data_IF_811309432481
#
_entry.id   IF_811309432481
#
_cell.length_a   1.000
_cell.length_b   1.000
_cell.length_c   1.000
_cell.angle_alpha   90.00
_cell.angle_beta   90.00
_cell.angle_gamma   90.00
#
_symmetry.space_group_name_H-M   'P 1'
#
loop_
_entity.id
_entity.type
_entity.pdbx_description
1 polymer ?
#
# COMPACT_ATOMS: atom_id res chain seq x y z
N UNK A 1 -7.73 16.04 -2.18
CA UNK A 1 -6.71 16.64 -1.14
C UNK A 1 -6.79 18.11 -1.15
N UNK A 2 -7.99 18.81 -0.85
CA UNK A 2 -8.43 19.97 -1.23
C UNK A 2 -8.77 20.47 0.48
N UNK A 3 -8.65 19.47 1.61
CA UNK A 3 -8.47 19.48 2.90
C UNK A 3 -7.57 19.28 3.84
N UNK A 4 -6.15 19.98 3.23
CA UNK A 4 -5.08 19.97 3.75
C UNK A 4 -4.69 20.60 4.55
N UNK A 5 -4.43 20.72 5.98
CA UNK A 5 -4.39 21.68 6.85
C UNK A 5 -3.33 22.77 6.72
N UNK A 6 -2.10 22.46 5.61
CA UNK A 6 -1.04 23.03 5.05
C UNK A 6 -1.26 23.53 3.96
N UNK A 7 -1.14 24.63 3.41
CA UNK A 7 -1.44 25.69 2.61
C UNK A 7 0.44 25.71 1.98
N UNK A 8 0.94 25.65 1.69
CA UNK A 8 2.17 26.77 0.75
C UNK A 8 2.09 27.06 -0.52
N UNK A 9 2.26 28.57 -0.48
CA UNK A 9 2.30 28.88 -1.42
C UNK A 9 3.85 29.72 -2.57
N UNK A 10 4.11 29.89 -3.54
CA UNK A 10 5.21 30.89 -3.57
C UNK A 10 4.54 32.11 -4.29
N UNK A 11 4.63 33.17 -4.19
CA UNK A 11 4.30 34.41 -3.98
C UNK A 11 5.09 35.93 -3.85
N UNK A 12 5.44 36.65 -4.93
CA UNK A 12 6.25 37.79 -4.99
C UNK A 12 8.06 37.08 -4.46
N UNK A 13 8.81 36.19 -4.60
CA UNK A 13 9.89 35.23 -4.40
C UNK A 13 9.92 35.43 -2.98
N UNK A 14 8.72 35.17 -2.25
CA UNK A 14 8.53 34.41 -0.80
C UNK A 14 7.51 33.39 -0.69
N UNK A 15 7.90 32.04 -0.02
CA UNK A 15 7.33 30.70 0.11
C UNK A 15 6.22 31.72 1.42
N UNK A 16 4.54 31.30 1.48
CA UNK A 16 4.13 31.64 2.32
C UNK A 16 3.35 30.02 2.67
N UNK A 17 3.57 29.85 3.72
CA UNK A 17 2.92 29.18 4.50
C UNK A 17 2.09 29.00 5.94
N UNK A 18 0.20 28.71 5.36
CA UNK A 18 -0.59 28.64 6.31
C UNK A 18 -1.40 27.45 6.87
N UNK A 19 -1.35 27.84 8.37
CA UNK A 19 -1.51 26.15 8.78
C UNK A 19 -2.72 26.79 9.31
N UNK A 20 -3.90 25.86 8.76
CA UNK A 20 -5.40 25.65 9.77
C UNK A 20 -5.27 25.55 11.27
N UNK A 21 -4.18 24.55 11.64
CA UNK A 21 -4.23 23.73 12.91
C UNK A 21 -2.76 23.22 13.27
N UNK A 22 -2.20 23.83 14.51
CA UNK A 22 -0.78 23.69 14.84
C UNK A 22 -0.01 25.39 14.55
N UNK A 23 1.43 24.80 14.73
CA UNK A 23 2.17 25.71 14.46
C UNK A 23 3.42 25.43 13.32
N UNK A 24 3.57 26.85 12.29
CA UNK A 24 4.55 26.25 11.48
C UNK A 24 6.13 26.90 12.31
N UNK A 25 6.96 25.52 12.31
CA UNK A 25 8.45 26.03 12.59
C UNK A 25 9.35 26.49 11.41
N UNK A 26 10.06 26.86 11.22
CA UNK A 26 10.94 27.21 9.98
C UNK A 26 12.25 27.19 10.38
N UNK A 27 13.20 26.15 10.38
CA UNK A 27 14.54 25.83 10.82
C UNK A 27 15.56 25.76 9.25
N UNK A 28 16.47 26.76 9.38
CA UNK A 28 17.50 26.58 8.94
C UNK A 28 18.26 25.11 8.60
N UNK A 29 18.58 24.38 7.66
CA UNK A 29 19.37 23.62 7.47
C UNK A 29 20.05 23.15 6.68
N UNK A 30 21.70 23.21 6.46
CA UNK A 30 22.44 22.87 5.42
C UNK A 30 22.02 23.50 4.62
N UNK A 31 22.70 23.92 3.37
CA UNK A 31 22.98 24.83 2.08
C UNK A 31 22.48 23.87 0.69
N UNK A 32 21.81 22.66 0.90
CA UNK A 32 20.56 22.09 -0.01
C UNK A 32 19.43 21.27 -0.05
N UNK A 33 18.82 21.22 -0.85
CA UNK A 33 17.66 20.54 -0.06
C UNK A 33 17.89 19.51 0.38
N UNK A 34 18.92 18.30 -0.30
CA UNK A 34 19.53 17.24 0.50
C UNK A 34 19.53 17.51 1.88
N UNK A 35 20.37 18.05 2.36
CA UNK A 35 20.92 18.60 3.50
C UNK A 35 19.48 18.68 4.35
N UNK A 36 18.82 19.90 4.27
CA UNK A 36 17.73 20.07 4.72
C UNK A 36 16.58 19.06 5.29
N UNK A 37 16.27 17.92 3.69
CA UNK A 37 15.46 16.63 3.98
C UNK A 37 16.04 15.95 5.31
N UNK A 38 17.50 15.79 5.16
CA UNK A 38 18.36 14.77 5.96
C UNK A 38 18.33 15.30 7.31
N UNK A 39 18.11 16.45 7.45
CA UNK A 39 18.54 17.44 8.96
C UNK A 39 16.92 16.83 9.54
N UNK A 40 15.68 17.15 8.69
CA UNK A 40 14.14 17.12 9.12
C UNK A 40 13.88 15.76 9.56
N UNK A 41 14.38 14.76 8.53
CA UNK A 41 14.10 13.03 8.62
C UNK A 41 14.64 12.69 9.94
N UNK A 42 15.97 13.19 10.08
CA UNK A 42 16.93 12.81 11.42
C UNK A 42 15.87 13.44 12.64
N UNK A 43 15.65 14.62 12.75
CA UNK A 43 14.92 15.08 13.81
C UNK A 43 13.37 14.72 14.06
N UNK A 44 12.75 14.13 13.07
CA UNK A 44 11.58 13.92 13.23
C UNK A 44 10.94 12.29 12.81
N UNK A 45 11.76 11.71 11.89
CA UNK A 45 11.52 10.54 11.36
C UNK A 45 12.84 9.76 11.31
N UNK A 46 13.39 9.72 12.62
CA UNK A 46 14.97 8.77 13.14
C UNK A 46 14.86 7.56 12.24
N UNK A 47 15.44 6.96 11.23
CA UNK A 47 16.06 5.57 11.43
C UNK A 47 15.97 4.57 12.62
N UNK A 48 15.14 4.07 12.28
CA UNK A 48 14.87 2.60 13.19
C UNK A 48 16.31 1.35 13.34
N UNK A 49 16.89 1.75 12.41
CA UNK A 49 18.30 1.07 11.97
C UNK A 49 17.68 -0.41 11.12
N UNK A 50 16.71 -0.85 10.96
CA UNK A 50 15.86 -1.69 10.57
C UNK A 50 15.43 -1.79 8.95
N UNK A 51 16.50 -2.11 7.95
CA UNK A 51 16.11 -1.87 6.64
C UNK A 51 15.73 -3.28 5.75
N UNK A 52 15.05 -2.87 4.99
CA UNK A 52 14.09 -4.49 3.81
C UNK A 52 15.36 -5.39 3.49
N UNK A 53 15.34 -6.42 3.33
CA UNK A 53 16.37 -7.26 3.13
C UNK A 53 17.33 -6.25 1.31
N UNK A 54 18.51 -6.88 1.19
CA UNK A 54 19.28 -6.57 0.12
C UNK A 54 18.53 -6.70 -1.04
N UNK A 55 17.92 -7.83 -1.11
CA UNK A 55 16.95 -8.01 -2.45
C UNK A 55 15.66 -7.09 -2.79
N UNK A 56 15.48 -6.85 -1.45
CA UNK A 56 14.33 -5.99 -2.74
C UNK A 56 15.09 -4.33 -3.31
N UNK A 57 15.89 -4.09 -3.27
CA UNK A 57 17.43 -3.37 -3.75
C UNK A 57 18.07 -3.55 -5.13
N UNK A 58 18.17 -4.91 -5.15
CA UNK A 58 19.03 -5.17 -6.46
C UNK A 58 18.33 -6.38 -7.34
N UNK A 59 17.31 -6.95 -7.11
CA UNK A 59 16.02 -7.27 -8.32
C UNK A 59 14.90 -6.97 -8.81
N UNK A 60 14.95 -7.07 -9.81
CA UNK A 60 13.30 -6.49 -10.22
C UNK A 60 12.63 -7.01 -9.92
N UNK A 61 11.75 -5.35 -9.52
CA UNK A 61 10.10 -5.75 -9.12
C UNK A 61 9.08 -5.74 -10.35
N UNK A 62 8.32 -7.05 -10.23
CA UNK A 62 7.21 -7.07 -11.41
C UNK A 62 6.07 -7.39 -10.54
N UNK A 63 5.09 -6.18 -11.52
CA UNK A 63 3.84 -6.21 -10.56
C UNK A 63 2.70 -6.25 -11.72
N UNK A 64 1.69 -7.42 -11.65
CA UNK A 64 0.73 -8.14 -12.84
C UNK A 64 -0.03 -7.06 -12.90
N UNK A 65 -0.69 -6.06 -12.36
CA UNK A 65 -1.38 -4.87 -12.43
C UNK A 65 -1.38 -4.41 -14.29
N UNK A 66 -0.15 -3.86 -14.20
CA UNK A 66 -0.06 -3.67 -15.72
C UNK A 66 -0.43 -4.17 -16.93
N UNK A 67 -0.98 -5.68 -17.01
CA UNK A 67 -0.70 -6.70 -17.54
C UNK A 67 -2.58 -7.17 -17.49
N UNK A 68 -2.63 -7.46 -16.15
CA UNK A 68 -4.00 -8.00 -15.74
C UNK A 68 -4.75 -7.28 -15.71
N UNK A 69 -4.72 -6.23 -14.55
CA UNK A 69 -5.47 -4.93 -13.69
C UNK A 69 -6.57 -5.31 -13.28
N UNK A 70 -7.77 -5.67 -12.84
CA UNK A 70 -8.67 -6.61 -12.50
C UNK A 70 -9.30 -8.16 -12.83
N UNK A 71 -8.11 -8.58 -13.54
CA UNK A 71 -8.40 -10.12 -14.05
C UNK A 71 -7.28 -10.95 -13.81
N UNK A 72 -6.81 -10.47 -12.28
CA UNK A 72 -5.57 -11.26 -11.89
C UNK A 72 -6.13 -12.75 -11.56
N UNK A 73 -5.48 -13.49 -12.27
CA UNK A 73 -5.93 -15.28 -11.98
C UNK A 73 -4.44 -16.40 -12.22
N UNK A 74 -4.66 -17.22 -11.51
CA UNK A 74 -3.76 -17.89 -12.12
C UNK A 74 -3.02 -18.24 -13.21
N UNK A 75 -3.87 -18.73 -14.08
CA UNK A 75 -2.99 -19.31 -15.27
C UNK A 75 -2.49 -18.14 -15.97
N UNK A 76 -2.79 -16.71 -16.04
CA UNK A 76 -1.94 -15.83 -16.75
C UNK A 76 -0.88 -15.18 -15.57
N UNK A 77 -1.34 -15.32 -14.57
CA UNK A 77 -0.04 -15.13 -13.76
C UNK A 77 1.05 -16.31 -13.77
N UNK A 78 0.59 -17.04 -14.01
CA UNK A 78 1.76 -18.15 -14.75
C UNK A 78 2.49 -17.71 -15.90
N UNK A 79 1.37 -17.72 -16.65
CA UNK A 79 1.94 -17.56 -18.32
C UNK A 79 2.93 -15.89 -17.81
N UNK A 80 2.19 -15.04 -17.27
CA UNK A 80 3.56 -13.84 -17.40
C UNK A 80 4.98 -14.35 -16.58
N UNK A 81 5.20 -14.63 -15.97
CA UNK A 81 6.05 -15.15 -14.68
C UNK A 81 6.90 -15.93 -15.85
N UNK A 82 6.40 -17.00 -16.43
CA UNK A 82 7.14 -17.69 -17.71
C UNK A 82 7.60 -17.00 -18.44
N UNK A 83 6.63 -15.95 -19.39
CA UNK A 83 7.43 -15.43 -20.35
C UNK A 83 8.56 -14.04 -19.92
N UNK A 84 8.65 -13.73 -19.13
CA UNK A 84 10.01 -13.25 -18.15
C UNK A 84 11.01 -13.90 -18.06
N UNK A 85 11.05 -14.84 -17.86
CA UNK A 85 12.12 -16.31 -17.68
C UNK A 85 12.50 -16.36 -19.04
N UNK A 86 11.30 -17.34 -19.97
CA UNK A 86 11.22 -17.53 -21.51
C UNK A 86 12.11 -16.33 -22.46
N UNK A 87 12.27 -14.97 -21.79
CA UNK A 87 12.68 -14.16 -23.18
C UNK A 87 14.23 -13.66 -22.09
N UNK A 88 14.24 -14.43 -21.03
CA UNK A 88 15.53 -14.07 -20.46
C UNK A 88 16.14 -12.46 -19.37
N UNK A 89 14.81 -12.38 -18.63
CA UNK A 89 14.76 -11.24 -18.20
C UNK A 89 15.15 -12.26 -17.05
N UNK A 90 15.68 -11.25 -15.89
CA UNK A 90 16.34 -11.96 -14.57
C UNK A 90 14.74 -12.18 -13.72
N UNK A 91 15.34 -13.17 -12.74
CA UNK A 91 13.96 -13.67 -11.73
C UNK A 91 14.15 -12.16 -10.92
N UNK A 92 13.34 -11.81 -9.81
CA UNK A 92 12.97 -11.39 -8.58
C UNK A 92 11.82 -11.39 -7.68
N UNK A 93 10.97 -10.28 -7.33
CA UNK A 93 10.30 -9.88 -6.32
C UNK A 93 8.56 -10.12 -7.66
N UNK A 94 7.68 -10.98 -7.76
CA UNK A 94 6.70 -10.68 -8.50
C UNK A 94 5.35 -10.25 -7.42
N UNK A 95 5.01 -8.85 -7.79
CA UNK A 95 3.80 -8.82 -6.82
C UNK A 95 2.36 -9.58 -7.35
N UNK A 96 2.04 -10.05 -7.01
CA UNK A 96 -0.12 -10.13 -7.48
C UNK A 96 -0.83 -8.88 -6.95
N UNK A 97 -1.29 -8.16 -7.71
CA UNK A 97 -1.69 -7.12 -7.71
C UNK A 97 -3.08 -7.09 -7.14
N UNK A 98 -4.21 -5.92 -6.62
CA UNK A 98 -5.19 -6.41 -6.65
C UNK A 98 -6.11 -7.26 -7.18
N UNK A 99 -7.23 -7.67 -6.55
CA UNK A 99 -8.18 -8.50 -6.89
C UNK A 99 -7.58 -10.16 -6.85
N UNK A 100 -6.70 -10.59 -6.31
CA UNK A 100 -6.80 -11.46 -5.58
C UNK A 100 -7.50 -12.18 -4.76
N UNK A 101 -7.64 -11.27 -3.85
CA UNK A 101 -8.76 -11.71 -3.01
C UNK A 101 -10.18 -11.60 -3.33
N UNK A 102 -10.97 -12.21 -2.41
CA UNK A 102 -12.71 -12.28 -2.51
C UNK A 102 -13.21 -11.11 -2.52
N UNK A 103 -12.84 -10.04 -1.94
CA UNK A 103 -13.13 -8.64 -1.16
C UNK A 103 -12.30 -8.55 -0.51
N UNK A 104 -12.24 -7.11 -0.14
CA UNK A 104 -11.46 -5.94 0.84
C UNK A 104 -12.07 -6.26 1.82
N UNK A 105 -10.55 -6.65 3.01
CA UNK A 105 -10.73 -7.41 4.19
C UNK A 105 -10.80 -8.60 4.33
N UNK A 106 -10.99 -9.40 3.27
CA UNK A 106 -10.86 -10.51 3.43
C UNK A 106 -9.66 -10.97 2.48
N UNK A 107 -8.84 -11.61 2.79
CA UNK A 107 -7.26 -12.21 2.61
C UNK A 107 -7.40 -13.77 1.97
N UNK A 108 -8.46 -13.91 1.91
CA UNK A 108 -8.83 -15.40 1.02
C UNK A 108 -8.53 -15.35 -0.46
N UNK A 109 -7.83 -15.81 -0.99
CA UNK A 109 -7.95 -16.63 -3.07
C UNK A 109 -9.12 -16.68 -2.90
N UNK A 110 -9.52 -15.81 -4.49
CA UNK A 110 -10.72 -16.08 -4.78
C UNK A 110 -10.45 -17.10 -5.47
N UNK A 111 -11.59 -18.38 -5.34
CA UNK A 111 -11.59 -20.21 -5.85
C UNK A 111 -12.20 -20.23 -7.53
N UNK A 112 -12.63 -19.04 -8.09
CA UNK A 112 -13.06 -19.07 -9.32
C UNK A 112 -11.45 -18.17 -10.19
N UNK A 113 -11.10 -17.82 -9.44
CA UNK A 113 -9.56 -17.27 -10.31
C UNK A 113 -8.72 -17.79 -9.75
N UNK A 114 -8.59 -18.47 -8.71
CA UNK A 114 -7.05 -19.08 -8.14
C UNK A 114 -7.43 -21.11 -7.94
N UNK A 115 -7.79 -21.60 -8.51
CA UNK A 115 -7.75 -23.46 -8.07
C UNK A 115 -6.93 -23.96 -7.07
N UNK A 116 -5.95 -23.67 -7.76
CA UNK A 116 -4.72 -24.15 -6.84
C UNK A 116 -3.66 -22.70 -6.64
N UNK A 117 -3.97 -21.84 -5.28
CA UNK A 117 -3.17 -20.88 -5.35
C UNK A 117 -2.00 -21.51 -4.38
N UNK A 118 -1.79 -22.12 -4.36
CA UNK A 118 -0.27 -22.98 -3.69
C UNK A 118 0.49 -23.63 -4.45
N UNK A 119 0.00 -24.30 -5.00
CA UNK A 119 0.87 -24.84 -6.52
C UNK A 119 1.38 -23.68 -7.13
N UNK A 120 0.53 -22.33 -7.33
CA UNK A 120 0.86 -21.33 -8.11
C UNK A 120 1.95 -20.56 -7.63
N UNK A 121 2.25 -20.64 -6.33
CA UNK A 121 3.14 -19.84 -5.69
C UNK A 121 4.00 -20.79 -5.24
N UNK A 122 4.84 -22.23 -5.54
CA UNK A 122 5.50 -23.00 -5.20
C UNK A 122 5.78 -22.71 -6.99
N UNK A 123 5.24 -22.61 -7.51
CA UNK A 123 5.53 -22.83 -9.04
C UNK A 123 6.56 -21.64 -9.53
N UNK A 124 6.12 -20.61 -9.26
CA UNK A 124 6.63 -19.11 -9.00
C UNK A 124 7.97 -19.09 -8.34
N UNK A 125 7.94 -19.74 -7.11
CA UNK A 125 8.95 -20.16 -6.08
C UNK A 125 10.01 -20.87 -7.09
N UNK A 126 9.55 -22.17 -7.68
CA UNK A 126 10.70 -22.71 -8.43
C UNK A 126 11.41 -22.16 -9.50
N UNK A 127 10.51 -20.91 -10.55
CA UNK A 127 11.27 -20.41 -11.20
C UNK A 127 12.24 -19.08 -10.79
N UNK A 128 12.25 -18.96 -9.43
CA UNK A 128 13.08 -18.21 -8.63
C UNK A 128 12.64 -16.49 -8.41
N UNK A 129 11.30 -16.78 -8.50
CA UNK A 129 10.45 -15.10 -7.91
C UNK A 129 10.78 -15.49 -6.63
N UNK A 130 10.42 -14.30 -5.78
CA UNK A 130 10.11 -14.18 -4.15
C UNK A 130 8.08 -13.36 -4.67
N UNK A 131 7.07 -13.68 -4.01
CA UNK A 131 5.58 -13.48 -4.18
C UNK A 131 5.43 -12.72 -3.25
N UNK A 132 4.80 -10.98 -3.90
CA UNK A 132 4.63 -10.15 -2.95
C UNK A 132 2.80 -10.32 -3.16
N UNK A 133 1.99 -9.68 -2.24
CA UNK A 133 1.05 -9.51 -2.77
C UNK A 133 0.05 -8.22 -2.44
N UNK A 134 -0.12 -7.54 -3.02
CA UNK A 134 -1.00 -6.46 -2.98
C UNK A 134 -1.93 -5.85 -1.93
N UNK A 135 -1.85 -5.62 -0.98
CA UNK A 135 -3.26 -5.22 0.10
C UNK A 135 -3.80 -3.26 0.07
N UNK A 136 -4.20 -3.39 0.86
CA UNK A 136 -4.82 -1.89 1.44
C UNK A 136 -5.69 -2.45 2.79
N UNK A 137 -5.78 -1.03 3.38
CA UNK A 137 -6.20 -0.72 4.63
C UNK A 137 -7.61 -1.02 4.64
N UNK A 138 -8.37 -1.11 3.31
CA UNK A 138 -9.82 -0.90 3.50
C UNK A 138 -10.68 -2.43 3.44
N UNK A 139 -11.61 -2.03 4.00
CA UNK A 139 -12.68 -3.19 4.41
C UNK A 139 -13.93 -2.94 3.66
N UNK A 140 -14.41 -4.02 3.08
CA UNK A 140 -15.63 -3.99 2.05
C UNK A 140 -17.06 -3.81 3.12
N UNK A 141 -17.66 -2.97 3.09
CA UNK A 141 -18.70 -2.23 4.15
C UNK A 141 -19.81 -3.38 4.53
N UNK A 142 -20.56 -4.65 2.98
CA UNK A 142 -21.18 -5.59 3.39
C UNK A 142 -20.73 -6.67 3.74
N UNK A 143 -19.37 -6.90 3.97
CA UNK A 143 -18.61 -8.16 4.12
C UNK A 143 -19.03 -8.58 5.74
N UNK A 144 -18.77 -9.90 5.92
CA UNK A 144 -18.62 -10.20 7.63
C UNK A 144 -17.43 -9.52 8.20
N UNK A 145 -16.33 -9.74 7.39
CA UNK A 145 -15.14 -9.13 8.35
C UNK A 145 -15.52 -7.57 8.59
N UNK A 146 -16.30 -6.68 7.77
CA UNK A 146 -17.05 -5.48 8.22
C UNK A 146 -17.59 -5.75 9.90
N UNK A 147 -18.47 -6.73 9.61
CA UNK A 147 -19.83 -6.65 10.84
C UNK A 147 -18.48 -7.37 12.50
N UNK A 148 -17.66 -7.89 12.25
CA UNK A 148 -16.65 -8.58 12.79
C UNK A 148 -15.47 -8.11 13.41
N UNK A 149 -14.90 -6.87 12.54
CA UNK A 149 -13.88 -5.84 13.26
C UNK A 149 -15.15 -4.64 13.41
N UNK A 150 -15.89 -4.75 13.22
CA UNK A 150 -17.15 -3.54 13.96
C UNK A 150 -17.44 -3.60 15.37
N UNK A 151 -17.72 -5.04 15.57
CA UNK A 151 -17.81 -5.56 16.90
C UNK A 151 -16.61 -5.28 17.91
N UNK A 152 -15.30 -5.95 17.36
CA UNK A 152 -14.17 -5.69 17.94
C UNK A 152 -13.70 -4.73 18.42
N UNK A 153 -14.29 -3.55 17.51
CA UNK A 153 -13.48 -2.19 17.73
C UNK A 153 -12.52 -1.67 16.61
N UNK A 154 -12.24 -2.57 15.88
CA UNK A 154 -11.37 -2.49 15.15
C UNK A 154 -10.93 -1.43 13.66
N UNK A 155 -12.28 -0.75 13.61
CA UNK A 155 -11.79 0.18 12.31
C UNK A 155 -12.23 1.76 12.66
N UNK A 156 -11.45 2.17 12.22
CA UNK A 156 -11.55 4.35 12.12
C UNK A 156 -13.19 4.30 12.22
N UNK A 157 -13.00 5.18 13.37
CA UNK A 157 -14.52 5.12 13.67
C UNK A 157 -14.94 7.15 12.76
N UNK A 158 -16.61 7.71 12.82
CA UNK A 158 -16.74 8.54 12.07
C UNK A 158 -15.87 9.65 13.37
N UNK A 159 -16.22 10.82 13.15
CA UNK A 159 -15.85 12.15 13.64
C UNK A 159 -16.76 12.31 15.49
N UNK A 160 -17.50 11.76 15.30
CA UNK A 160 -18.49 11.80 16.79
C UNK A 160 -18.43 10.55 17.28
N UNK A 161 -17.27 9.33 16.79
CA UNK A 161 -17.38 8.35 17.20
C UNK A 161 -18.34 7.07 17.31
N UNK A 162 -19.81 7.53 16.82
CA UNK A 162 -21.07 6.64 16.85
C UNK A 162 -21.07 5.28 16.31
N UNK A 163 -20.42 5.63 14.88
CA UNK A 163 -19.96 4.35 13.57
C UNK A 163 -18.90 4.50 13.24
N UNK A 164 -18.64 3.41 12.74
CA UNK A 164 -17.44 3.42 12.30
C UNK A 164 -17.60 4.25 10.40
N UNK A 165 -16.33 5.31 10.02
CA UNK A 165 -16.63 5.77 8.69
C UNK A 165 -16.39 5.02 7.76
N UNK A 166 -17.48 5.50 7.07
CA UNK A 166 -17.14 4.88 5.37
C UNK A 166 -16.46 5.95 4.57
N UNK A 167 -15.42 5.42 3.97
CA UNK A 167 -14.91 6.65 3.30
C UNK A 167 -15.13 6.00 1.33
N UNK A 168 -15.38 7.16 0.76
CA UNK A 168 -15.19 7.09 -1.02
C UNK A 168 -13.82 7.05 -1.65
N UNK A 169 -13.62 5.96 -2.08
CA UNK A 169 -11.85 5.85 -2.74
C UNK A 169 -12.25 5.68 -3.95
N UNK A 170 -11.22 5.34 -4.99
CA UNK A 170 -10.92 5.24 -6.30
C UNK A 170 -11.54 3.47 -6.88
N UNK A 171 -12.18 2.75 -5.56
CA UNK A 171 -12.64 1.32 -5.53
C UNK A 171 -14.27 1.28 -4.98
N UNK A 172 -14.24 2.42 -4.70
CA UNK A 172 -16.00 2.77 -4.62
C UNK A 172 -15.53 3.00 -2.34
N UNK A 173 -16.84 2.78 -1.70
CA UNK A 173 -17.26 2.33 -0.49
C UNK A 173 -16.62 1.74 0.28
N UNK A 174 -15.72 2.10 1.32
CA UNK A 174 -15.15 1.25 2.24
C UNK A 174 -14.32 1.68 3.75
N UNK A 175 -15.00 1.05 4.83
CA UNK A 175 -14.20 1.16 6.18
C UNK A 175 -12.34 0.98 6.04
N UNK A 176 -12.30 1.54 7.14
CA UNK A 176 -10.55 1.26 7.20
C UNK A 176 -10.11 0.74 8.15
N UNK A 177 -9.32 -0.17 8.48
CA UNK A 177 -8.68 -0.69 9.86
C UNK A 177 -7.93 0.35 10.24
N UNK A 178 -8.20 0.32 11.65
CA UNK A 178 -7.61 1.36 13.02
C UNK A 178 -6.24 0.92 13.04
N UNK A 179 -5.08 1.65 12.12
CA UNK A 179 -3.49 0.77 12.58
C UNK A 179 -3.35 1.50 13.38
N UNK A 180 -3.85 2.03 14.23
CA UNK A 180 -3.53 2.80 15.53
C UNK A 180 -3.45 1.71 16.41
N UNK A 181 -4.82 0.90 16.37
CA UNK A 181 -4.67 -0.22 17.47
C UNK A 181 -4.23 -1.09 17.44
N UNK A 182 -3.06 -1.50 18.56
CA UNK A 182 -2.18 -2.68 18.78
C UNK A 182 -2.71 -3.92 18.45
N UNK A 183 -3.98 -4.17 18.26
CA UNK A 183 -4.25 -5.66 18.38
C UNK A 183 -5.11 -6.02 16.92
#
# INVERSE_FOLDING_TARGET
WSDSPLKVEIRDGKIIIDAARGTVECVEAGSTLREAFMAASAAHFPASGTVPPDLFFSVPQYNTWIELIYNQNQEDILKYAHSIVDNGFPTGILMIDDNWQKYYGNFEFRPDRFPDPKGMIDELHALGFKVMFWVCPFVSPDSQEFRWLREKGYLVMDKDGSRPAVLDWWNGLSACYDLSNPE
#
